data_IF_675319053089
#
_entry.id   IF_675319053089
#
_cell.length_a   1.000
_cell.length_b   1.000
_cell.length_c   1.000
_cell.angle_alpha   90.00
_cell.angle_beta   90.00
_cell.angle_gamma   90.00
#
_symmetry.space_group_name_H-M   'P 1'
#
loop_
_entity.id
_entity.type
_entity.pdbx_description
1 polymer ?
#
# COMPACT_ATOMS: atom_id res chain seq x y z
N UNK A 1 -2.84 17.25 -13.97
CA UNK A 1 -2.35 15.88 -13.92
C UNK A 1 -1.25 15.45 -14.47
N UNK A 2 0.26 15.20 -13.14
CA UNK A 2 1.51 15.35 -13.79
C UNK A 2 1.27 13.17 -13.78
N UNK A 3 2.20 12.83 -15.01
CA UNK A 3 1.70 11.51 -15.78
C UNK A 3 3.20 10.83 -15.83
N UNK A 4 4.04 10.01 -15.54
CA UNK A 4 5.02 8.95 -15.79
C UNK A 4 4.63 8.26 -16.17
N UNK A 5 5.24 7.76 -17.20
CA UNK A 5 5.20 6.85 -18.68
C UNK A 5 6.07 5.77 -18.26
N UNK A 6 5.95 4.53 -18.15
CA UNK A 6 6.85 3.49 -17.62
C UNK A 6 6.51 2.17 -18.58
N UNK A 7 7.40 1.73 -19.05
CA UNK A 7 7.49 1.00 -20.69
C UNK A 7 8.66 0.69 -21.20
N UNK A 8 9.09 -0.77 -21.28
CA UNK A 8 10.51 -1.17 -21.71
C UNK A 8 10.52 -0.45 -23.15
N UNK A 9 9.73 -0.71 -24.05
CA UNK A 9 9.54 -0.15 -25.37
C UNK A 9 9.05 1.10 -25.76
N UNK A 10 10.74 1.82 -25.95
CA UNK A 10 10.35 3.25 -26.33
C UNK A 10 9.00 3.66 -27.38
N UNK A 11 9.14 2.89 -28.49
CA UNK A 11 7.88 3.37 -29.38
C UNK A 11 7.00 2.62 -28.71
N UNK A 12 6.11 2.17 -27.87
CA UNK A 12 5.19 2.37 -27.12
C UNK A 12 5.04 3.65 -25.94
N UNK A 13 6.03 4.15 -25.57
CA UNK A 13 6.11 5.42 -24.72
C UNK A 13 5.96 6.54 -25.78
N UNK A 14 6.81 6.45 -27.06
CA UNK A 14 6.02 7.43 -27.76
C UNK A 14 4.87 7.94 -27.97
N UNK A 15 4.40 6.15 -28.69
CA UNK A 15 2.68 6.06 -28.95
C UNK A 15 1.19 6.64 -27.66
N UNK A 16 2.35 6.31 -26.34
CA UNK A 16 1.50 6.80 -25.11
C UNK A 16 1.72 8.76 -24.98
N UNK A 17 2.64 9.03 -25.22
CA UNK A 17 2.67 10.30 -25.29
C UNK A 17 2.20 10.99 -26.21
N UNK A 18 1.92 10.29 -27.72
CA UNK A 18 1.46 11.34 -28.59
C UNK A 18 -0.33 11.41 -28.13
N UNK A 19 -0.60 9.84 -27.36
CA UNK A 19 -2.05 9.98 -27.22
C UNK A 19 -2.69 11.13 -25.73
N UNK A 20 -1.40 11.01 -25.29
CA UNK A 20 -1.66 12.18 -23.76
C UNK A 20 -1.60 13.69 -24.62
N UNK A 21 -0.98 13.91 -25.45
CA UNK A 21 -0.89 15.39 -26.25
C UNK A 21 -2.13 16.02 -26.35
N UNK A 22 -3.01 15.43 -26.35
CA UNK A 22 -4.15 15.43 -26.63
C UNK A 22 -5.46 15.77 -25.63
N UNK A 23 -4.56 15.87 -24.59
CA UNK A 23 -5.36 15.94 -23.42
C UNK A 23 -4.28 16.82 -22.57
N UNK A 24 -4.70 18.49 -22.37
CA UNK A 24 -4.93 19.97 -21.57
C UNK A 24 -4.48 19.94 -20.12
N UNK A 25 -5.13 18.66 -19.74
CA UNK A 25 -5.25 18.53 -18.76
C UNK A 25 -4.39 17.34 -17.80
N UNK A 26 -3.28 16.83 -18.93
CA UNK A 26 -2.03 16.07 -18.41
C UNK A 26 -1.09 16.36 -18.88
N UNK A 27 -0.18 16.01 -17.86
CA UNK A 27 1.47 16.53 -17.85
C UNK A 27 2.14 15.53 -18.21
N UNK A 28 3.28 14.96 -19.38
CA UNK A 28 3.68 14.32 -18.96
C UNK A 28 5.14 14.46 -18.67
N UNK A 29 5.43 14.08 -17.33
CA UNK A 29 6.33 14.86 -16.17
C UNK A 29 7.82 13.79 -16.88
N UNK A 30 7.42 12.92 -17.00
CA UNK A 30 9.07 11.68 -17.60
C UNK A 30 8.40 10.28 -18.20
N UNK A 31 9.50 9.81 -18.06
CA UNK A 31 9.44 8.65 -18.64
C UNK A 31 10.43 7.67 -18.47
N UNK A 32 10.19 5.85 -17.74
CA UNK A 32 11.05 5.17 -17.62
C UNK A 32 11.49 4.02 -18.36
N UNK A 33 12.26 3.69 -18.72
CA UNK A 33 12.24 1.82 -19.27
C UNK A 33 12.17 0.51 -18.38
N UNK A 34 12.42 0.72 -17.17
CA UNK A 34 12.75 0.34 -16.63
C UNK A 34 12.39 0.29 -14.87
N UNK A 35 12.17 -0.35 -13.67
CA UNK A 35 11.64 -0.61 -12.63
C UNK A 35 12.86 0.66 -11.67
N UNK A 36 13.98 0.32 -11.99
CA UNK A 36 14.97 1.26 -11.02
C UNK A 36 14.95 2.45 -11.66
N UNK A 37 14.44 3.12 -12.88
CA UNK A 37 14.79 4.25 -13.51
C UNK A 37 13.05 5.06 -13.29
N UNK A 38 12.30 3.71 -13.30
CA UNK A 38 10.54 4.21 -12.67
C UNK A 38 10.98 4.91 -11.21
N UNK A 39 11.33 4.06 -10.35
CA UNK A 39 11.10 4.77 -8.98
C UNK A 39 12.13 6.10 -8.46
N UNK A 40 13.56 5.60 -9.33
CA UNK A 40 14.30 7.02 -9.36
C UNK A 40 13.63 8.48 -10.00
N UNK A 41 12.63 8.32 -11.27
CA UNK A 41 11.74 9.57 -11.54
C UNK A 41 10.37 9.62 -10.38
N UNK A 42 9.62 8.33 -9.89
CA UNK A 42 8.82 8.95 -9.05
C UNK A 42 9.48 9.61 -8.13
N UNK A 43 10.76 9.19 -7.11
CA UNK A 43 11.42 9.95 -5.96
C UNK A 43 11.65 11.91 -6.64
N UNK A 44 11.83 12.10 -7.72
CA UNK A 44 12.39 13.42 -7.63
C UNK A 44 11.39 13.94 -8.81
N UNK A 45 10.19 13.31 -9.63
CA UNK A 45 9.42 14.19 -10.30
C UNK A 45 8.06 13.91 -9.39
N UNK A 46 7.93 13.27 -8.40
CA UNK A 46 6.42 12.75 -7.85
C UNK A 46 5.34 13.46 -8.83
N UNK A 47 5.52 12.01 -9.51
CA UNK A 47 4.11 12.46 -10.00
C UNK A 47 2.92 11.75 -9.67
N UNK A 48 1.37 12.24 -10.23
CA UNK A 48 0.54 12.26 -9.54
C UNK A 48 -0.13 10.43 -10.16
N UNK A 49 0.31 9.98 -11.13
CA UNK A 49 0.16 9.38 -11.72
C UNK A 49 1.32 8.40 -12.42
N UNK A 50 1.12 7.30 -12.38
CA UNK A 50 1.28 5.94 -13.40
C UNK A 50 0.83 5.39 -14.66
N UNK A 51 1.34 5.44 -15.88
CA UNK A 51 1.32 4.55 -17.08
C UNK A 51 1.78 3.36 -16.65
N UNK A 52 1.63 2.41 -16.48
CA UNK A 52 2.67 1.13 -16.17
C UNK A 52 2.96 -0.09 -16.77
N UNK A 53 3.82 -0.50 -17.88
CA UNK A 53 4.08 -1.63 -18.06
C UNK A 53 4.06 -2.67 -17.28
N UNK A 54 2.68 -3.98 -17.45
CA UNK A 54 3.51 -4.81 -16.53
C UNK A 54 5.09 -6.26 -16.66
N UNK A 55 4.89 -5.92 -18.23
CA UNK A 55 5.89 -7.03 -18.97
C UNK A 55 7.03 -6.06 -19.04
N UNK A 56 7.87 -6.19 -18.16
CA UNK A 56 9.40 -5.05 -18.26
C UNK A 56 10.11 -6.07 -18.33
N UNK A 57 11.47 -6.30 -18.64
CA UNK A 57 12.83 -6.79 -18.29
C UNK A 57 12.99 -6.81 -16.97
N UNK A 58 13.43 -8.04 -15.96
CA UNK A 58 14.19 -7.74 -14.50
C UNK A 58 13.07 -7.80 -13.53
N UNK A 59 12.08 -6.87 -13.76
CA UNK A 59 11.32 -6.75 -12.73
C UNK A 59 9.60 -6.85 -13.01
N UNK A 60 8.49 -6.71 -12.55
CA UNK A 60 7.40 -7.15 -13.62
C UNK A 60 6.58 -5.26 -12.97
N UNK A 61 6.24 -4.96 -13.73
CA UNK A 61 5.32 -3.89 -13.33
C UNK A 61 4.22 -3.96 -11.75
N UNK A 62 3.29 -4.98 -11.94
CA UNK A 62 3.17 -5.35 -10.55
C UNK A 62 3.86 -5.16 -9.90
N UNK A 63 5.39 -5.99 -9.25
CA UNK A 63 6.57 -6.08 -8.11
C UNK A 63 6.62 -4.10 -8.17
N UNK A 64 6.73 -3.61 -9.39
CA UNK A 64 7.10 -2.11 -8.84
C UNK A 64 5.40 -1.32 -8.53
N UNK A 65 4.85 -1.71 -8.98
CA UNK A 65 3.68 -0.89 -8.12
C UNK A 65 3.93 -1.43 -6.59
N UNK A 66 3.73 -2.86 -6.34
CA UNK A 66 3.80 -3.26 -5.14
C UNK A 66 5.44 -2.30 -4.40
N UNK A 67 6.09 -1.96 -4.85
CA UNK A 67 7.52 -1.22 -4.36
C UNK A 67 7.36 0.22 -4.26
N UNK A 68 6.19 0.91 -4.90
CA UNK A 68 5.98 2.62 -4.77
C UNK A 68 5.69 3.27 -3.17
N UNK A 69 7.01 4.52 -3.13
CA UNK A 69 6.92 5.06 -1.99
C UNK A 69 5.46 5.36 -1.54
N UNK A 70 4.88 5.40 -0.13
CA UNK A 70 3.80 5.97 0.23
C UNK A 70 4.23 7.36 0.34
N UNK A 71 3.12 8.75 -0.09
CA UNK A 71 2.13 8.24 -0.71
C UNK A 71 2.17 7.74 -2.00
N UNK A 72 1.64 6.75 -2.61
CA UNK A 72 1.84 6.68 -3.87
C UNK A 72 1.12 7.23 -4.82
N UNK A 73 1.80 6.73 -6.00
CA UNK A 73 0.98 7.59 -6.95
C UNK A 73 -0.17 6.73 -7.68
N UNK A 74 -0.81 7.06 -8.39
CA UNK A 74 -2.19 6.30 -8.97
C UNK A 74 -1.38 5.99 -9.88
N UNK A 75 -1.95 4.20 -9.97
CA UNK A 75 -1.23 3.30 -11.06
C UNK A 75 -2.45 2.83 -11.98
N UNK A 76 -2.41 2.79 -13.66
CA UNK A 76 -3.01 2.67 -14.57
C UNK A 76 -1.73 1.64 -15.40
N UNK A 77 -2.52 0.62 -15.34
CA UNK A 77 -1.56 -0.81 -16.22
C UNK A 77 -1.73 -0.72 -17.82
N UNK A 78 -1.09 -0.79 -18.31
CA UNK A 78 -0.70 -1.02 -19.52
C UNK A 78 -0.15 -2.19 -20.07
N UNK A 79 -0.93 -3.35 -20.92
CA UNK A 79 -0.15 -4.62 -21.32
C UNK A 79 -0.50 -5.11 -22.24
N UNK A 80 -0.04 -5.96 -22.79
CA UNK A 80 -0.14 -6.63 -24.62
C UNK A 80 -1.53 -7.15 -24.16
N UNK A 81 -1.60 -7.83 -22.70
CA UNK A 81 -2.09 -9.74 -22.29
C UNK A 81 -3.44 -9.05 -21.17
N UNK A 82 -4.09 -9.78 -22.07
CA UNK A 82 -5.73 -9.41 -20.92
C UNK A 82 -6.12 -9.91 -19.65
N UNK A 83 -5.40 -11.44 -19.68
CA UNK A 83 -5.20 -12.07 -18.32
C UNK A 83 -4.23 -11.56 -17.23
N UNK A 84 -3.71 -10.41 -17.30
CA UNK A 84 -3.20 -9.28 -16.26
C UNK A 84 -4.38 -8.96 -15.53
N UNK A 85 -5.49 -8.15 -16.21
CA UNK A 85 -6.58 -7.41 -15.37
C UNK A 85 -6.79 -7.51 -14.50
N UNK A 86 -6.85 -9.59 -13.75
CA UNK A 86 -7.22 -9.39 -12.61
C UNK A 86 -6.29 -9.02 -11.63
N UNK A 87 -5.05 -9.35 -12.11
CA UNK A 87 -3.22 -9.23 -10.80
C UNK A 87 -3.73 -7.71 -11.12
N UNK A 88 -4.00 -6.73 -11.87
CA UNK A 88 -4.02 -5.43 -12.07
C UNK A 88 -5.04 -4.87 -10.97
N UNK A 89 -6.03 -5.43 -11.06
CA UNK A 89 -7.46 -4.88 -10.23
C UNK A 89 -7.31 -5.24 -8.16
N UNK A 90 -5.87 -6.60 -8.12
CA UNK A 90 -5.64 -6.69 -7.08
C UNK A 90 -4.54 -5.91 -6.83
N UNK A 91 -3.95 -5.56 -7.46
CA UNK A 91 -2.95 -3.86 -7.57
C UNK A 91 -3.42 -3.17 -7.36
N UNK A 92 -5.21 -2.68 -6.55
CA UNK A 92 -5.34 -1.83 -6.33
C UNK A 92 -5.10 -0.48 -7.35
N UNK A 93 -5.17 -0.98 -8.93
CA UNK A 93 -4.97 -0.18 -9.58
C UNK A 93 -6.19 0.78 -10.30
N UNK A 94 -5.76 1.85 -10.63
CA UNK A 94 -7.28 2.98 -11.17
C UNK A 94 -8.04 2.10 -12.09
N UNK A 95 -6.88 1.46 -13.16
CA UNK A 95 -7.61 1.15 -14.91
C UNK A 95 -6.09 -0.04 -15.44
N UNK A 96 -6.47 -0.33 -16.39
CA UNK A 96 -6.25 -1.47 -16.86
C UNK A 96 -6.34 -1.22 -18.46
N UNK A 97 -5.11 -1.11 -19.56
CA UNK A 97 -5.28 -0.53 -20.45
C UNK A 97 -4.75 -2.08 -21.94
N UNK A 98 -5.47 -2.36 -22.06
CA UNK A 98 -4.63 -2.95 -23.75
C UNK A 98 -3.99 -2.66 -24.51
N UNK A 99 -2.66 -3.03 -24.73
CA UNK A 99 -2.41 -2.48 -25.99
C UNK A 99 -2.61 -3.49 -27.48
N UNK A 100 -2.63 -2.83 -28.41
CA UNK A 100 -2.61 -0.93 -28.66
C UNK A 100 -3.48 -0.25 -28.06
N UNK A 101 -3.11 0.64 -27.72
CA UNK A 101 -3.89 1.85 -26.44
C UNK A 101 -5.22 2.57 -27.79
N UNK A 102 -6.16 2.35 -27.41
CA UNK A 102 -7.37 3.28 -28.25
C UNK A 102 -7.47 4.39 -27.69
N UNK A 103 -7.56 5.75 -28.00
CA UNK A 103 -7.54 6.83 -27.79
C UNK A 103 -8.88 6.92 -26.55
N UNK A 104 -10.15 6.37 -27.09
CA UNK A 104 -11.44 6.60 -26.48
C UNK A 104 -11.05 5.45 -24.91
N UNK A 105 -10.14 4.22 -24.73
CA UNK A 105 -10.20 3.81 -23.72
C UNK A 105 -9.07 4.73 -22.43
N UNK A 106 -7.69 5.26 -23.25
CA UNK A 106 -6.77 6.03 -22.80
C UNK A 106 -8.22 7.01 -21.99
N UNK A 107 -8.92 7.82 -22.89
CA UNK A 107 -9.67 8.79 -22.06
C UNK A 107 -10.54 8.33 -20.86
N UNK A 108 -11.29 7.39 -20.91
CA UNK A 108 -11.98 6.68 -19.96
C UNK A 108 -11.02 6.29 -18.33
N UNK A 109 -9.58 5.92 -18.92
CA UNK A 109 -8.59 5.47 -17.73
C UNK A 109 -8.15 7.28 -17.21
N UNK A 110 -7.92 8.46 -17.86
CA UNK A 110 -7.58 9.28 -17.32
C UNK A 110 -8.69 9.96 -16.40
N UNK A 111 -9.95 9.95 -16.94
CA UNK A 111 -11.19 10.27 -16.05
C UNK A 111 -11.08 9.68 -14.82
N UNK A 112 -11.02 8.17 -14.52
CA UNK A 112 -11.23 7.54 -13.13
C UNK A 112 -9.74 8.05 -12.80
N UNK A 113 -8.32 8.28 -13.00
CA UNK A 113 -7.34 8.79 -12.70
C UNK A 113 -7.78 10.05 -12.50
N UNK A 114 -8.34 10.69 -12.38
CA UNK A 114 -8.60 12.52 -12.09
C UNK A 114 -9.56 12.22 -11.34
N UNK A 115 -11.25 11.45 -11.07
CA UNK A 115 -11.88 11.23 -9.90
C UNK A 115 -11.00 10.69 -8.95
N UNK A 116 -9.89 9.81 -9.21
CA UNK A 116 -9.39 8.83 -7.73
C UNK A 116 -8.52 10.36 -7.18
N UNK A 117 -7.84 11.58 -8.07
CA UNK A 117 -7.31 11.90 -7.38
C UNK A 117 -7.66 13.26 -6.92
N UNK A 118 -8.81 13.44 -7.35
CA UNK A 118 -9.81 14.35 -6.44
C UNK A 118 -10.36 13.53 -5.13
N UNK A 119 -10.53 12.58 -5.15
CA UNK A 119 -10.86 12.13 -4.09
C UNK A 119 -9.68 11.68 -2.89
N UNK A 120 -8.47 11.53 -3.18
CA UNK A 120 -7.59 11.50 -2.64
C UNK A 120 -7.31 13.29 -1.92
N UNK A 121 -7.28 14.21 -2.60
CA UNK A 121 -7.35 15.44 -2.30
C UNK A 121 -8.27 16.20 -1.02
N UNK A 122 -9.67 15.68 -1.65
CA UNK A 122 -10.78 15.58 -0.86
C UNK A 122 -10.84 15.27 1.00
N UNK A 123 -10.15 13.72 0.70
CA UNK A 123 -10.02 12.46 2.15
C UNK A 123 -8.80 13.49 2.66
N UNK A 124 -7.92 14.08 2.36
CA UNK A 124 -6.74 15.03 2.82
C UNK A 124 -6.96 15.92 3.25
N UNK A 125 -7.89 17.07 2.58
CA UNK A 125 -8.10 18.44 2.92
C UNK A 125 -9.31 18.36 4.33
N UNK A 126 -10.50 17.18 4.30
CA UNK A 126 -11.15 16.68 5.72
C UNK A 126 -10.43 16.58 6.49
N UNK A 127 -9.51 15.49 6.25
CA UNK A 127 -8.76 15.21 8.05
C UNK A 127 -7.52 16.46 7.93
N UNK A 128 -7.68 17.47 7.54
CA UNK A 128 -6.50 19.37 7.52
C UNK A 128 -7.51 19.69 8.01
N UNK A 129 -8.87 19.58 7.61
CA UNK A 129 -9.58 20.70 8.33
C UNK A 129 -10.41 20.38 9.67
N UNK A 130 -10.00 19.07 10.18
CA UNK A 130 -10.55 18.65 11.23
C UNK A 130 -10.11 19.58 12.45
N UNK A 131 -11.06 19.89 13.71
CA UNK A 131 -10.78 20.83 14.50
C UNK A 131 -9.59 19.95 15.55
N UNK A 132 -7.92 20.57 15.23
CA UNK A 132 -7.37 20.35 16.58
C UNK A 132 -7.61 20.55 17.69
N UNK A 133 -8.65 19.96 18.62
CA UNK A 133 -9.36 20.56 19.73
C UNK A 133 -7.33 20.93 20.73
N UNK A 134 -7.11 22.23 21.07
CA UNK A 134 -6.00 23.06 21.20
C UNK A 134 -6.19 22.11 23.28
N UNK A 135 -6.16 21.47 23.50
CA UNK A 135 -5.77 20.94 24.98
C UNK A 135 -5.78 19.58 24.90
N UNK A 136 -4.59 18.71 24.12
CA UNK A 136 -3.82 17.49 24.65
C UNK A 136 -2.74 17.23 24.07
N UNK A 137 -1.34 18.05 24.83
CA UNK A 137 0.08 17.60 24.28
C UNK A 137 -0.42 15.56 24.14
N UNK A 138 0.55 15.33 23.40
CA UNK A 138 0.55 14.31 23.29
C UNK A 138 -0.49 13.50 21.86
N UNK A 139 -0.08 12.68 20.96
CA UNK A 139 -0.52 12.42 19.68
C UNK A 139 -2.32 11.50 20.07
N UNK A 140 -2.88 13.00 19.91
CA UNK A 140 -4.39 12.06 19.73
C UNK A 140 -4.19 10.93 18.47
N UNK A 141 -4.20 10.33 19.19
CA UNK A 141 -4.41 8.71 18.42
C UNK A 141 -6.02 8.90 18.27
N UNK A 142 -6.73 8.63 16.67
CA UNK A 142 -8.00 8.24 16.67
C UNK A 142 -8.37 7.12 17.49
N UNK A 143 -9.41 6.80 18.62
CA UNK A 143 -9.67 5.82 18.74
C UNK A 143 -9.51 4.69 17.92
N UNK A 144 -8.81 3.64 18.01
CA UNK A 144 -8.92 2.44 16.92
C UNK A 144 -10.16 1.73 17.07
N UNK A 145 -10.87 1.86 15.66
CA UNK A 145 -11.65 1.25 15.18
C UNK A 145 -12.15 -0.11 16.24
N UNK A 146 -13.43 -0.12 17.07
CA UNK A 146 -13.59 -1.07 17.60
C UNK A 146 -13.57 -2.42 17.29
N UNK A 147 -13.97 -2.26 15.78
CA UNK A 147 -13.93 -3.59 15.03
C UNK A 147 -13.39 -3.61 13.97
N UNK A 148 -13.08 -4.17 13.21
CA UNK A 148 -12.46 -4.53 11.88
C UNK A 148 -13.38 -5.43 11.10
N UNK A 149 -13.62 -5.32 10.40
CA UNK A 149 -14.81 -5.73 9.23
C UNK A 149 -13.94 -6.04 8.22
N UNK A 150 -13.83 -7.72 7.34
CA UNK A 150 -13.44 -8.73 6.95
C UNK A 150 -14.21 -9.14 6.11
N UNK A 151 -14.20 -9.11 4.88
CA UNK A 151 -14.58 -9.26 3.65
C UNK A 151 -13.63 -10.54 3.59
N UNK A 152 -14.32 -11.99 3.39
CA UNK A 152 -13.89 -13.04 2.93
C UNK A 152 -15.11 -13.82 2.29
N UNK A 153 -14.89 -14.09 1.27
CA UNK A 153 -15.56 -15.33 0.28
C UNK A 153 -16.87 -15.12 0.57
N UNK A 154 -17.87 -13.76 0.15
CA UNK A 154 -18.77 -13.23 0.14
C UNK A 154 -19.48 -13.07 1.63
N UNK A 155 -18.82 -13.85 2.50
CA UNK A 155 -19.17 -13.33 4.41
C UNK A 155 -18.04 -12.38 4.36
N UNK A 156 -18.35 -11.71 5.66
CA UNK A 156 -18.06 -10.13 6.37
C UNK A 156 -17.02 -11.28 8.26
N UNK A 157 -15.96 -11.06 8.04
CA UNK A 157 -15.91 -11.17 9.26
C UNK A 157 -15.52 -10.00 10.10
N UNK A 158 -16.69 -10.02 11.48
CA UNK A 158 -16.39 -8.97 12.36
C UNK A 158 -15.34 -9.07 13.34
N UNK A 159 -13.90 -8.44 13.90
CA UNK A 159 -13.33 -8.70 14.54
C UNK A 159 -13.13 -8.09 15.44
N UNK A 160 -12.99 -8.18 16.98
CA UNK A 160 -12.89 -7.02 17.63
C UNK A 160 -11.59 -6.81 17.81
N UNK A 161 -10.74 -4.97 17.65
CA UNK A 161 -9.35 -4.62 17.15
C UNK A 161 -8.55 -5.66 18.54
N UNK A 162 -9.08 -5.40 19.47
CA UNK A 162 -8.41 -6.24 20.90
C UNK A 162 -8.20 -7.95 20.24
N UNK A 163 -8.97 -8.41 19.87
CA UNK A 163 -8.76 -9.67 19.31
C UNK A 163 -8.27 -10.26 18.23
N UNK A 164 -7.48 -9.19 17.71
CA UNK A 164 -6.20 -9.28 16.95
C UNK A 164 -4.67 -9.24 17.27
N UNK A 165 -4.39 -10.29 16.52
CA UNK A 165 -2.69 -11.37 17.33
C UNK A 165 -2.13 -10.21 17.02
N UNK A 166 -1.72 -10.68 15.20
CA UNK A 166 -0.80 -9.93 14.19
C UNK A 166 -1.63 -10.03 13.16
N UNK A 167 -1.02 -9.43 12.04
CA UNK A 167 -1.05 -9.13 10.87
C UNK A 167 -0.31 -9.45 10.04
N UNK A 168 0.11 -10.58 9.21
CA UNK A 168 0.55 -10.57 8.02
C UNK A 168 0.17 -10.03 6.73
N UNK A 169 1.43 -10.10 6.00
CA UNK A 169 1.68 -9.76 4.44
C UNK A 169 1.55 -10.82 3.46
N UNK A 170 0.31 -11.25 2.64
CA UNK A 170 0.19 -12.40 1.53
C UNK A 170 0.07 -11.90 0.18
N UNK A 171 0.78 -11.00 -0.44
CA UNK A 171 1.11 -10.91 -2.14
C UNK A 171 -0.07 -9.36 -1.43
N UNK A 172 -1.37 -9.16 -2.11
CA UNK A 172 -1.79 -7.84 -1.95
C UNK A 172 -3.32 -8.24 -1.01
N UNK A 173 -2.87 -9.24 0.13
CA UNK A 173 -3.83 -9.11 1.08
C UNK A 173 -3.33 -9.07 2.70
N UNK A 174 -3.73 -8.74 3.42
CA UNK A 174 -3.21 -8.86 4.71
C UNK A 174 -4.09 -10.07 5.70
N UNK A 175 -3.30 -11.14 6.24
CA UNK A 175 -3.75 -12.04 6.73
C UNK A 175 -3.82 -11.33 8.61
N UNK A 176 -5.28 -11.91 8.73
CA UNK A 176 -5.85 -11.03 10.18
C UNK A 176 -5.93 -12.04 10.62
N UNK A 177 -4.88 -12.22 12.25
CA UNK A 177 -4.90 -13.29 12.84
C UNK A 177 -5.22 -12.86 13.77
N UNK A 178 -6.54 -13.52 14.68
CA UNK A 178 -6.88 -13.31 15.56
C UNK A 178 -6.95 -14.35 16.60
N UNK A 179 -6.90 -14.00 17.69
CA UNK A 179 -7.03 -14.57 18.95
C UNK A 179 -7.86 -15.85 18.99
N UNK A 180 -8.85 -16.00 18.36
CA UNK A 180 -9.54 -17.05 18.00
C UNK A 180 -9.24 -18.37 17.57
N UNK A 181 -8.51 -17.98 16.58
CA UNK A 181 -7.19 -18.87 15.17
C UNK A 181 -8.16 -18.70 14.09
N UNK A 182 -9.23 -17.75 14.10
CA UNK A 182 -9.24 -16.97 13.00
C UNK A 182 -8.46 -16.20 12.04
N UNK A 183 -8.45 -16.61 10.71
CA UNK A 183 -7.24 -15.87 9.86
C UNK A 183 -7.90 -15.27 8.60
N UNK A 184 -8.82 -14.83 8.41
CA UNK A 184 -9.53 -14.18 6.57
C UNK A 184 -8.50 -13.19 6.26
N UNK A 185 -8.85 -12.86 5.16
CA UNK A 185 -7.79 -12.66 4.14
C UNK A 185 -8.68 -11.28 4.10
N UNK A 186 -8.01 -10.17 4.00
CA UNK A 186 -8.21 -8.73 3.93
C UNK A 186 -7.35 -7.82 3.17
N UNK A 187 -8.63 -7.65 1.73
CA UNK A 187 -7.47 -6.89 0.92
C UNK A 187 -7.19 -5.72 0.72
N UNK A 188 -5.96 -5.09 1.50
CA UNK A 188 -5.62 -3.95 2.12
C UNK A 188 -3.84 -4.32 2.23
N UNK A 189 -3.20 -3.04 2.10
CA UNK A 189 -1.81 -3.46 1.94
C UNK A 189 -1.49 -3.28 3.41
N UNK A 190 -0.49 -4.03 4.01
CA UNK A 190 -0.30 -3.67 5.43
C UNK A 190 0.02 -2.62 6.20
N UNK A 191 0.55 -1.36 5.39
CA UNK A 191 0.95 0.11 5.82
C UNK A 191 -0.85 0.59 6.39
N UNK A 192 -1.59 0.40 4.85
CA UNK A 192 -2.40 1.45 5.02
C UNK A 192 -3.49 0.27 6.57
N UNK A 193 -3.27 -0.44 6.53
CA UNK A 193 -4.24 -1.39 7.40
C UNK A 193 -3.58 -0.96 9.25
N UNK A 194 -2.25 -0.93 9.10
CA UNK A 194 -1.48 -0.16 10.12
C UNK A 194 -2.00 1.32 10.90
N UNK A 195 -1.94 2.29 9.86
CA UNK A 195 -2.52 3.69 10.05
C UNK A 195 -3.74 3.75 10.27
N UNK A 196 -4.45 2.48 10.11
CA UNK A 196 -6.14 2.84 10.52
C UNK A 196 -6.09 1.71 12.34
N UNK A 197 -5.54 0.82 12.42
CA UNK A 197 -5.70 0.67 13.76
C UNK A 197 -4.55 1.07 14.66
N UNK A 198 -4.22 2.13 14.19
CA UNK A 198 -3.13 3.31 15.18
C UNK A 198 -2.30 2.31 16.03
N UNK A 199 -1.59 2.86 17.02
CA UNK A 199 -0.53 2.84 18.10
C UNK A 199 -0.42 1.68 19.45
N UNK A 200 -1.54 0.80 18.88
CA UNK A 200 -1.89 -0.17 19.46
C UNK A 200 -1.24 -1.01 18.43
N UNK A 201 -0.73 -1.43 17.47
CA UNK A 201 -0.27 -2.25 16.77
C UNK A 201 1.10 -1.53 15.94
N UNK A 202 2.05 -2.07 15.80
CA UNK A 202 4.19 -1.80 15.61
C UNK A 202 3.97 -3.26 14.43
N UNK A 203 4.61 -1.99 13.26
CA UNK A 203 5.43 -2.84 12.35
C UNK A 203 6.48 -3.87 12.53
N UNK A 204 6.92 -5.01 12.58
CA UNK A 204 7.90 -5.71 12.72
C UNK A 204 8.49 -6.49 11.67
N UNK A 205 8.26 -6.62 10.64
CA UNK A 205 8.48 -7.25 9.36
C UNK A 205 8.22 -6.57 7.76
N UNK A 206 9.03 -6.23 6.91
CA UNK A 206 8.35 -5.68 5.58
C UNK A 206 6.95 -6.75 5.62
N UNK A 207 6.61 -7.97 5.48
CA UNK A 207 5.71 -8.77 5.86
C UNK A 207 4.82 -9.02 6.94
N UNK A 208 5.07 -8.49 8.14
CA UNK A 208 4.52 -8.82 9.30
C UNK A 208 4.18 -7.23 10.12
N UNK A 209 3.28 -7.33 11.28
CA UNK A 209 3.09 -6.59 12.54
C UNK A 209 2.19 -7.00 13.23
N UNK A 210 2.22 -6.36 15.00
CA UNK A 210 1.49 -7.35 15.93
C UNK A 210 1.35 -6.30 16.45
N UNK A 211 -0.06 -6.92 17.28
CA UNK A 211 -0.57 -6.16 18.41
C UNK A 211 0.26 -6.07 19.40
N UNK A 212 1.06 -4.61 19.90
CA UNK A 212 1.69 -4.92 20.93
C UNK A 212 1.10 -5.33 22.62
N UNK A 213 -0.11 -5.20 22.75
CA UNK A 213 -0.82 -5.74 24.32
C UNK A 213 -0.62 -7.70 23.75
N UNK A 214 -0.56 -7.79 22.62
CA UNK A 214 -0.16 -9.80 22.79
C UNK A 214 1.33 -9.95 22.03
N UNK A 215 2.30 -9.10 22.53
CA UNK A 215 4.17 -9.43 22.75
C UNK A 215 4.18 -9.96 24.37
N UNK A 216 4.77 -11.42 24.51
CA UNK A 216 4.97 -11.69 26.01
C UNK A 216 6.39 -11.98 25.97
N UNK A 217 7.24 -12.21 24.71
CA UNK A 217 8.76 -11.94 24.52
C UNK A 217 9.67 -11.49 23.49
N UNK A 218 10.41 -10.74 23.15
CA UNK A 218 11.70 -10.71 21.86
C UNK A 218 12.62 -11.61 22.29
N UNK A 219 12.89 -12.99 21.52
CA UNK A 219 13.63 -13.84 21.43
C UNK A 219 14.67 -13.27 20.25
N UNK A 220 16.23 -13.30 20.20
CA UNK A 220 17.28 -13.28 19.71
C UNK A 220 17.08 -14.30 18.27
N UNK A 221 17.38 -13.95 17.52
CA UNK A 221 17.39 -14.52 16.14
C UNK A 221 18.47 -14.53 15.31
N UNK A 222 18.61 -15.11 14.06
CA UNK A 222 19.97 -15.00 13.50
C UNK A 222 20.53 -13.66 13.11
N UNK A 223 21.67 -13.45 12.84
CA UNK A 223 22.53 -12.32 12.24
C UNK A 223 21.57 -10.70 12.69
N UNK A 224 21.43 -11.04 13.61
CA UNK A 224 20.65 -9.48 13.91
C UNK A 224 19.36 -9.19 14.36
N UNK A 225 18.54 -10.18 13.40
CA UNK A 225 17.35 -10.24 13.55
C UNK A 225 16.63 -10.95 14.95
N UNK A 226 15.07 -10.51 15.01
CA UNK A 226 14.76 -10.77 16.42
C UNK A 226 12.89 -12.07 16.30
N UNK A 227 13.16 -12.77 16.76
CA UNK A 227 11.44 -13.28 16.72
C UNK A 227 10.61 -12.35 18.14
N UNK A 228 9.22 -12.16 17.74
CA UNK A 228 8.48 -12.01 18.60
C UNK A 228 7.41 -13.35 19.32
N UNK A 229 7.66 -13.55 20.38
CA UNK A 229 6.70 -14.68 20.67
C UNK A 229 5.46 -14.08 21.68
N UNK A 230 4.72 -14.37 20.26
CA UNK A 230 3.43 -13.96 20.99
C UNK A 230 2.15 -14.45 22.24
N UNK A 231 1.23 -14.55 23.23
CA UNK A 231 1.13 -15.17 23.82
C UNK A 231 0.19 -16.30 23.42
N UNK A 232 -0.53 -16.22 22.28
CA UNK A 232 -1.18 -17.62 21.72
C UNK A 232 0.05 -18.30 21.13
N UNK A 233 1.27 -18.00 21.44
CA UNK A 233 2.60 -18.91 21.02
C UNK A 233 3.25 -18.90 19.33
N UNK A 234 2.39 -18.16 18.91
CA UNK A 234 2.88 -17.90 17.72
C UNK A 234 3.92 -17.07 17.31
N UNK A 235 4.88 -17.56 16.70
CA UNK A 235 6.08 -16.50 16.79
C UNK A 235 6.03 -15.53 15.02
N UNK A 236 6.55 -14.09 15.63
CA UNK A 236 6.74 -13.42 14.18
C UNK A 236 7.93 -12.63 14.28
N UNK A 237 8.11 -12.75 12.59
CA UNK A 237 9.78 -12.01 12.56
C UNK A 237 9.32 -10.67 12.68
N UNK A 238 10.74 -10.01 13.38
CA UNK A 238 11.18 -8.88 13.23
C UNK A 238 12.29 -8.26 12.91
N UNK A 239 12.76 -7.74 11.97
CA UNK A 239 14.08 -7.46 11.32
C UNK A 239 14.59 -6.94 12.02
N UNK A 240 16.27 -6.69 11.86
CA UNK A 240 17.00 -5.84 12.85
C UNK A 240 16.58 -3.86 12.56
N UNK A 241 15.89 -3.48 11.30
CA UNK A 241 15.57 -2.21 10.81
C UNK A 241 14.62 -1.92 11.88
N UNK A 242 13.39 -2.86 12.34
CA UNK A 242 12.38 -2.82 13.24
C UNK A 242 12.32 -2.80 14.24
N UNK A 243 13.86 -3.46 15.06
CA UNK A 243 14.25 -3.93 16.42
C UNK A 243 13.89 -2.72 17.36
N UNK A 244 14.42 -1.53 17.37
CA UNK A 244 14.60 -0.01 17.80
C UNK A 244 13.23 0.15 17.72
N UNK A 245 12.39 0.52 16.81
CA UNK A 245 10.96 0.68 16.92
C UNK A 245 10.21 0.10 17.65
N UNK A 246 10.35 -1.71 17.53
CA UNK A 246 9.26 -2.32 18.49
C UNK A 246 9.47 -2.05 20.03
N UNK A 247 11.01 -2.30 20.35
CA UNK A 247 11.66 -1.86 21.76
C UNK A 247 11.39 -0.82 22.33
N UNK A 248 10.85 0.48 21.86
CA UNK A 248 10.82 1.58 22.25
C UNK A 248 9.12 1.08 22.52
N UNK A 249 8.35 0.90 21.73
CA UNK A 249 6.96 0.81 21.67
C UNK A 249 6.59 -0.17 23.03
N UNK A 250 6.92 -1.07 22.80
CA UNK A 250 6.74 -2.04 24.13
C UNK A 250 7.52 -1.25 25.44
N UNK A 251 8.72 -0.48 25.79
CA UNK A 251 9.15 0.28 26.58
C UNK A 251 8.11 1.42 27.42
N UNK A 252 7.46 1.95 26.14
CA UNK A 252 6.54 3.24 26.34
C UNK A 252 4.97 2.31 26.80
N UNK A 253 4.58 1.06 27.18
CA UNK A 253 3.50 0.41 27.78
C UNK A 253 4.21 -0.52 29.21
N UNK A 254 5.66 -0.06 29.62
CA UNK A 254 5.90 -0.77 30.69
C UNK A 254 5.68 0.08 31.86
N UNK A 255 5.64 1.03 31.71
CA UNK A 255 5.34 2.27 32.47
C UNK A 255 3.89 2.85 32.90
N UNK A 256 3.31 2.13 32.71
CA UNK A 256 1.80 2.07 32.92
C UNK A 256 1.23 1.12 33.89
#
# INVERSE_FOLDING_TARGET
MRLLIVDDEAPARARLRRLLAAFTNVEVVGEAGDAGAALAAVATLVPDALLLDIQMPGASGLDLAASLPEPAPAVVFVSAHGHYALPAFDAAAVDYLLKPVEPERLARALERLAKRLTERLREREQRALRPVHPGAGDAAAWPAPAQLLVPDRGRTHVIACAEITWLEAADNYVVVHAADGRAPLMRRTLAALLADLGAGFVRTHRSAAVALAQVQAVLPGERGDAELLLRGGARVPCSRAQRAAVQAALAGRALL
#
